data_IF_815698563230
#
_entry.id   IF_815698563230
#
_cell.length_a   1.000
_cell.length_b   1.000
_cell.length_c   1.000
_cell.angle_alpha   90.00
_cell.angle_beta   90.00
_cell.angle_gamma   90.00
#
_symmetry.space_group_name_H-M   'P 1'
#
loop_
_entity.id
_entity.type
_entity.pdbx_description
1 polymer ?
#
# COMPACT_ATOMS: atom_id res chain seq x y z
N UNK A 1 11.96 10.90 1.05
CA UNK A 1 10.51 11.12 0.70
C UNK A 1 9.93 9.84 1.31
N UNK A 2 8.41 10.09 0.97
CA UNK A 2 7.40 9.47 1.38
C UNK A 2 5.98 9.34 0.31
N UNK A 3 6.15 8.08 -0.35
CA UNK A 3 4.62 8.46 -1.44
C UNK A 3 3.72 7.15 -0.73
N UNK A 4 2.22 7.65 -0.95
CA UNK A 4 1.24 6.40 -0.30
C UNK A 4 0.71 6.61 -1.66
N UNK A 5 0.73 5.60 -2.45
CA UNK A 5 0.14 4.81 -3.67
C UNK A 5 -0.56 3.63 -3.49
N UNK A 6 -1.41 3.82 -4.25
CA UNK A 6 -2.07 2.21 -4.75
C UNK A 6 -1.24 1.66 -5.91
N UNK A 7 -0.64 0.82 -5.90
CA UNK A 7 0.29 0.23 -6.94
C UNK A 7 -0.22 -1.59 -6.84
N UNK A 8 -1.66 -1.53 -7.97
CA UNK A 8 -2.09 -3.07 -8.27
C UNK A 8 -1.45 -3.69 -9.14
N UNK A 9 -0.80 -3.08 -10.04
CA UNK A 9 -0.24 -3.71 -10.95
C UNK A 9 1.66 -3.55 -11.05
N UNK A 10 1.97 -4.59 -11.68
CA UNK A 10 3.57 -4.85 -11.97
C UNK A 10 4.02 -3.58 -12.43
N UNK A 11 3.48 -2.89 -13.41
CA UNK A 11 4.13 -1.51 -14.02
C UNK A 11 4.21 -0.33 -13.19
N UNK A 12 3.58 -0.40 -12.48
CA UNK A 12 3.50 1.09 -11.55
C UNK A 12 4.59 0.30 -10.19
N UNK A 13 4.47 -0.79 -10.09
CA UNK A 13 5.72 -1.14 -9.24
C UNK A 13 7.38 -1.64 -9.56
N UNK A 14 7.43 -1.32 -11.03
CA UNK A 14 8.60 -1.43 -11.56
C UNK A 14 9.08 0.23 -12.00
N UNK A 15 8.10 1.42 -12.47
CA UNK A 15 8.45 2.61 -12.34
C UNK A 15 8.70 3.14 -11.08
N UNK A 16 8.46 2.91 -9.87
CA UNK A 16 8.98 2.92 -8.41
C UNK A 16 10.55 2.27 -8.28
N UNK A 17 10.67 1.45 -8.72
CA UNK A 17 12.28 0.74 -8.89
C UNK A 17 13.44 1.24 -9.55
N UNK A 18 12.86 1.42 -10.99
CA UNK A 18 13.38 2.00 -11.42
C UNK A 18 13.64 3.65 -11.29
N UNK A 19 12.76 4.42 -10.73
CA UNK A 19 12.78 5.58 -10.24
C UNK A 19 13.84 5.54 -9.09
N UNK A 20 13.49 5.11 -8.31
CA UNK A 20 14.83 4.84 -7.34
C UNK A 20 16.18 4.53 -7.79
N UNK A 21 16.43 3.92 -8.34
CA UNK A 21 17.40 3.18 -8.85
C UNK A 21 18.52 4.23 -10.17
N UNK A 22 17.65 5.07 -10.94
CA UNK A 22 18.22 6.45 -11.73
C UNK A 22 18.22 7.40 -10.57
N UNK A 23 17.55 7.37 -9.06
CA UNK A 23 17.95 8.94 -8.36
C UNK A 23 19.19 7.96 -7.42
N UNK A 24 19.67 7.02 -7.48
CA UNK A 24 20.42 6.08 -6.65
C UNK A 24 20.11 6.36 -5.08
N UNK A 25 18.69 6.29 -5.24
CA UNK A 25 18.51 6.18 -3.85
C UNK A 25 17.80 4.31 -3.38
N UNK A 26 17.81 4.53 -2.16
CA UNK A 26 17.16 3.36 -1.28
C UNK A 26 15.79 3.04 -1.27
N UNK A 27 15.03 1.95 -1.88
CA UNK A 27 13.84 1.91 -2.43
C UNK A 27 13.36 0.68 -0.84
N UNK A 28 12.12 1.70 0.16
CA UNK A 28 11.65 0.32 0.78
C UNK A 28 10.44 0.59 0.73
N UNK A 29 9.88 -1.29 0.28
CA UNK A 29 8.21 -0.80 0.01
C UNK A 29 7.54 -1.61 1.32
N UNK A 30 6.92 -0.71 1.55
CA UNK A 30 5.53 -1.24 3.07
C UNK A 30 4.44 -1.12 2.20
N UNK A 31 3.41 -2.43 2.14
CA UNK A 31 1.95 -3.12 1.56
C UNK A 31 1.41 -2.83 2.81
N UNK A 32 0.53 -2.38 3.05
CA UNK A 32 -0.61 -2.07 4.02
C UNK A 32 -1.59 -3.06 3.51
N UNK A 33 -1.45 -3.66 4.62
CA UNK A 33 -2.63 -5.24 4.79
C UNK A 33 -3.63 -4.90 5.29
N UNK A 34 -5.03 -5.64 4.94
CA UNK A 34 -6.00 -5.85 6.15
C UNK A 34 -6.69 -6.85 5.71
N UNK A 35 -6.25 -8.18 6.59
CA UNK A 35 -6.74 -9.22 6.47
C UNK A 35 -8.00 -9.69 6.24
N UNK A 36 -9.18 -8.60 7.43
CA UNK A 36 -10.41 -9.48 7.48
C UNK A 36 -10.99 -8.19 6.57
N UNK A 37 -11.55 -8.98 5.70
CA UNK A 37 -12.82 -8.61 4.39
C UNK A 37 -13.75 -7.54 4.72
N UNK A 38 -14.65 -8.20 5.86
CA UNK A 38 -15.44 -7.29 6.61
C UNK A 38 -15.42 -6.50 7.20
N UNK A 39 -14.19 -6.21 8.18
CA UNK A 39 -13.78 -4.79 8.35
C UNK A 39 -12.99 -3.67 7.66
N UNK A 40 -12.43 -4.81 6.40
CA UNK A 40 -11.98 -3.72 5.30
C UNK A 40 -13.21 -2.99 4.39
N UNK A 41 -14.40 -4.00 4.22
CA UNK A 41 -15.39 -3.28 3.68
C UNK A 41 -16.38 -2.54 4.46
N UNK A 42 -16.91 -2.69 6.12
CA UNK A 42 -16.54 -1.86 6.84
C UNK A 42 -15.87 -0.55 6.57
N UNK A 43 -14.76 -0.27 6.77
CA UNK A 43 -14.05 0.79 6.57
C UNK A 43 -14.12 1.41 5.32
N UNK A 44 -14.59 0.94 4.02
CA UNK A 44 -14.87 1.71 2.75
C UNK A 44 -15.74 1.93 3.02
N UNK A 45 -17.25 1.40 2.94
CA UNK A 45 -18.40 2.09 3.19
C UNK A 45 -18.73 3.05 4.17
N UNK A 46 -18.11 3.40 5.06
CA UNK A 46 -17.96 4.31 6.29
C UNK A 46 -17.16 5.79 6.18
N UNK A 47 -16.00 5.13 5.11
CA UNK A 47 -14.86 6.47 4.64
C UNK A 47 -15.90 7.59 4.69
N UNK A 48 -15.52 8.95 5.03
CA UNK A 48 -15.61 10.11 4.83
C UNK A 48 -14.52 10.62 3.84
N UNK A 49 -15.32 11.24 2.62
CA UNK A 49 -13.96 12.27 2.03
C UNK A 49 -13.87 13.43 2.77
N UNK A 50 -12.42 13.32 3.04
CA UNK A 50 -11.56 14.27 3.55
C UNK A 50 -10.69 15.23 2.79
N UNK A 51 -11.09 15.13 1.36
CA UNK A 51 -10.91 16.28 0.36
C UNK A 51 -11.55 16.67 -0.47
N UNK A 52 -11.77 17.80 -0.99
CA UNK A 52 -12.76 18.49 -1.46
C UNK A 52 -12.84 17.96 -2.90
N UNK A 53 -13.94 17.48 -3.46
CA UNK A 53 -14.42 17.28 -4.68
C UNK A 53 -13.88 15.53 -4.68
N UNK A 54 -13.17 14.96 -3.68
CA UNK A 54 -12.67 13.18 -3.74
C UNK A 54 -14.17 12.59 -3.44
N UNK A 55 -14.13 11.60 -4.75
CA UNK A 55 -14.75 10.60 -4.67
C UNK A 55 -14.57 9.18 -4.03
N UNK A 56 -14.71 8.71 -2.82
CA UNK A 56 -14.42 7.22 -2.24
C UNK A 56 -14.95 6.35 -3.14
N UNK A 57 -14.36 5.50 -2.97
CA UNK A 57 -14.89 4.09 -3.65
C UNK A 57 -16.21 3.65 -2.86
N UNK A 58 -16.89 2.79 -4.12
CA UNK A 58 -17.89 1.76 -3.35
C UNK A 58 -17.06 0.43 -2.88
N UNK A 59 -17.59 -0.12 -2.32
CA UNK A 59 -16.67 -2.05 -2.14
C UNK A 59 -16.70 -2.50 -3.06
N UNK A 60 -17.36 -2.39 -4.11
CA UNK A 60 -17.23 -2.82 -5.21
C UNK A 60 -15.99 -2.25 -6.42
N UNK A 61 -15.55 -0.95 -6.11
CA UNK A 61 -14.66 -0.86 -6.89
C UNK A 61 -13.43 -1.03 -6.35
N UNK A 62 -13.55 -1.30 -5.35
CA UNK A 62 -12.31 -1.86 -4.40
C UNK A 62 -12.03 -3.00 -4.91
N UNK A 63 -13.19 -4.15 -5.05
CA UNK A 63 -12.68 -5.77 -5.63
C UNK A 63 -12.29 -5.50 -6.79
N UNK A 64 -12.70 -4.77 -8.03
CA UNK A 64 -12.71 -4.89 -8.74
C UNK A 64 -10.80 -3.39 -9.24
N UNK A 65 -10.12 -3.24 -8.65
CA UNK A 65 -9.39 -2.13 -8.88
C UNK A 65 -8.35 -2.85 -9.46
N UNK A 66 -8.06 -4.36 -9.89
CA UNK A 66 -7.24 -4.92 -10.57
C UNK A 66 -6.17 -5.36 -10.10
N UNK A 67 -6.40 -5.55 -8.55
CA UNK A 67 -5.01 -5.85 -8.02
C UNK A 67 -4.85 -7.42 -8.65
N UNK A 68 -3.01 -7.51 -8.51
CA UNK A 68 -2.23 -8.16 -9.71
C UNK A 68 -1.75 -9.09 -8.42
N UNK A 69 -1.69 -10.40 -8.26
CA UNK A 69 -0.95 -10.31 -6.81
C UNK A 69 0.91 -10.56 -6.55
N UNK A 70 1.50 -10.05 -5.44
CA UNK A 70 2.46 -9.79 -5.43
C UNK A 70 3.57 -10.70 -6.04
N UNK A 71 4.76 -10.64 -6.32
CA UNK A 71 5.70 -11.96 -7.33
C UNK A 71 6.88 -11.14 -6.97
N UNK A 72 7.49 -11.71 -5.73
CA UNK A 72 9.08 -11.63 -5.53
C UNK A 72 10.06 -11.26 -6.19
N UNK A 73 9.92 -12.20 -7.63
CA UNK A 73 10.95 -12.33 -8.23
C UNK A 73 10.79 -10.87 -9.30
N UNK A 74 9.31 -11.17 -9.47
CA UNK A 74 8.93 -9.47 -10.65
C UNK A 74 8.98 -8.37 -9.89
N UNK A 75 8.37 -8.16 -8.77
CA UNK A 75 8.04 -6.91 -7.86
C UNK A 75 9.00 -6.81 -7.36
N UNK A 76 10.20 -7.71 -6.50
CA UNK A 76 11.08 -7.19 -5.71
C UNK A 76 10.86 -7.48 -4.31
N UNK A 77 10.97 -6.97 -3.29
CA UNK A 77 11.21 -7.20 -1.26
C UNK A 77 10.21 -6.28 -1.41
N UNK A 78 9.58 -6.72 -0.72
CA UNK A 78 8.60 -5.69 0.45
C UNK A 78 7.82 -6.10 1.57
N UNK A 79 7.96 -5.44 2.68
CA UNK A 79 7.27 -6.26 4.19
C UNK A 79 5.69 -5.60 4.00
N UNK A 80 5.06 -6.70 4.44
CA UNK A 80 3.54 -6.37 4.35
C UNK A 80 3.65 -6.32 6.05
N UNK A 81 2.89 -5.08 6.19
CA UNK A 81 2.27 -4.58 7.32
C UNK A 81 0.91 -4.87 7.93
N UNK A 82 0.49 -5.54 8.81
CA UNK A 82 -1.44 -5.21 9.00
C UNK A 82 -1.56 -4.19 9.67
N UNK A 83 -2.83 -3.76 9.09
CA UNK A 83 -3.23 -1.65 9.41
C UNK A 83 -4.84 -2.22 10.77
N UNK A 84 -5.09 -3.65 10.96
CA UNK A 84 -5.66 -4.04 11.71
C UNK A 84 -5.86 -2.68 12.85
N UNK A 85 -4.64 -3.09 13.75
CA UNK A 85 -4.44 -1.79 14.93
C UNK A 85 -3.26 -0.64 14.17
N UNK A 86 -3.50 0.58 14.10
CA UNK A 86 -3.17 1.32 13.21
C UNK A 86 -1.74 2.06 14.63
N UNK A 87 -1.50 1.81 16.23
CA UNK A 87 -0.38 1.66 16.93
C UNK A 87 -0.06 0.72 16.48
N UNK A 88 -0.36 -0.54 16.39
CA UNK A 88 0.93 -1.54 16.04
C UNK A 88 1.46 -1.69 14.78
N UNK A 89 0.65 -1.38 13.47
CA UNK A 89 1.24 -1.20 12.55
C UNK A 89 2.20 0.38 12.14
N UNK A 90 2.04 1.19 12.90
CA UNK A 90 3.11 2.82 12.84
C UNK A 90 4.33 1.94 13.69
N UNK A 91 4.09 1.16 14.78
CA UNK A 91 5.26 0.65 15.72
C UNK A 91 6.33 -0.23 14.62
N UNK A 92 5.46 -1.23 13.85
CA UNK A 92 6.22 -2.19 13.18
C UNK A 92 6.91 -1.06 11.68
N UNK A 93 6.30 -0.30 11.06
CA UNK A 93 6.75 0.58 10.20
C UNK A 93 8.19 1.27 10.79
N UNK A 94 8.20 1.92 11.60
CA UNK A 94 9.18 2.31 12.47
C UNK A 94 10.07 2.02 12.75
N UNK A 95 10.18 0.30 13.05
CA UNK A 95 10.80 -0.31 13.47
C UNK A 95 11.87 -0.69 12.21
N UNK A 96 10.99 -1.12 10.85
CA UNK A 96 11.62 -1.48 9.47
C UNK A 96 12.29 -0.06 8.81
N UNK A 97 12.27 1.03 9.17
CA UNK A 97 13.27 1.96 8.91
C UNK A 97 14.23 2.40 9.37
N UNK A 98 14.24 2.12 11.17
CA UNK A 98 15.30 2.37 11.48
C UNK A 98 16.26 0.95 11.72
N UNK A 99 16.40 -0.36 11.08
CA UNK A 99 16.94 -0.92 10.40
C UNK A 99 17.62 -1.09 9.12
N UNK A 100 17.08 -0.48 8.53
CA UNK A 100 17.46 -0.31 6.97
C UNK A 100 18.42 0.77 6.78
#
# INVERSE_FOLDING_TARGET
MIVDAVNPVPEARVGWRSTAYAAGAKLIVIETSLTDEDEHRRRVENRTPDIPDHRVPAWRDVQQDGWVPWNLERDGSRTVIDTTDNFAALRGALTLLHET
#
